data_IF_752802161988
#
_entry.id   IF_752802161988
#
_cell.length_a   1.000
_cell.length_b   1.000
_cell.length_c   1.000
_cell.angle_alpha   90.00
_cell.angle_beta   90.00
_cell.angle_gamma   90.00
#
_symmetry.space_group_name_H-M   'P 1'
#
loop_
_entity.id
_entity.type
_entity.pdbx_description
1 polymer ?
#
# COMPACT_ATOMS: atom_id res chain seq x y z
N UNK A 1 -13.60 -10.70 16.99
CA UNK A 1 -13.02 -9.09 17.50
C UNK A 1 -11.41 -9.50 17.28
N UNK A 2 -11.02 -10.75 17.38
CA UNK A 2 -9.38 -10.61 17.82
C UNK A 2 -8.96 -10.95 16.21
N UNK A 3 -9.12 -11.64 15.24
CA UNK A 3 -9.25 -11.45 13.90
C UNK A 3 -8.65 -10.24 13.32
N UNK A 4 -10.14 -9.19 13.27
CA UNK A 4 -10.03 -8.05 12.97
C UNK A 4 -8.69 -7.16 13.63
N UNK A 5 -8.55 -6.88 14.74
CA UNK A 5 -8.03 -6.60 15.63
C UNK A 5 -5.86 -6.84 14.56
N UNK A 6 -5.81 -7.96 15.10
CA UNK A 6 -4.66 -8.59 14.09
C UNK A 6 -4.58 -8.23 12.94
N UNK A 7 -5.81 -8.88 11.67
CA UNK A 7 -5.19 -8.02 10.26
C UNK A 7 -5.28 -7.27 10.56
N UNK A 8 -5.85 -5.81 11.09
CA UNK A 8 -5.57 -4.34 10.98
C UNK A 8 -4.13 -3.84 11.74
N UNK A 9 -3.55 -4.75 12.31
CA UNK A 9 -1.98 -4.51 12.76
C UNK A 9 -1.00 -5.01 11.97
N UNK A 10 -1.38 -6.27 11.31
CA UNK A 10 -0.07 -6.77 10.78
C UNK A 10 0.33 -5.92 9.68
N UNK A 11 -0.11 -4.97 8.79
CA UNK A 11 0.52 -4.06 8.06
C UNK A 11 1.55 -3.37 8.68
N UNK A 12 1.17 -2.97 9.75
CA UNK A 12 2.17 -1.73 10.66
C UNK A 12 3.05 -2.64 11.13
N UNK A 13 2.87 -4.08 11.28
CA UNK A 13 4.13 -5.00 11.69
C UNK A 13 5.63 -5.05 10.46
N UNK A 14 4.95 -5.47 9.34
CA UNK A 14 5.46 -5.52 7.75
C UNK A 14 6.71 -4.22 8.18
N UNK A 15 6.21 -2.75 7.48
CA UNK A 15 6.70 -1.33 7.25
C UNK A 15 7.40 -1.61 9.21
N UNK A 16 7.13 -1.69 10.30
CA UNK A 16 8.41 -1.61 11.62
C UNK A 16 9.58 -2.31 11.26
N UNK A 17 9.29 -3.68 11.18
CA UNK A 17 10.24 -4.92 10.90
C UNK A 17 11.01 -4.56 9.45
N UNK A 18 10.57 -4.07 8.72
CA UNK A 18 11.03 -3.31 7.33
C UNK A 18 11.83 -2.08 7.81
N UNK A 19 11.54 -0.68 9.52
CA UNK A 19 12.01 -0.01 9.65
C UNK A 19 13.23 -0.38 10.68
N UNK A 20 13.25 -1.86 11.38
CA UNK A 20 14.08 -1.96 12.23
C UNK A 20 15.55 -2.44 11.60
N UNK A 21 15.09 -2.90 10.13
CA UNK A 21 16.72 -3.03 9.72
C UNK A 21 17.70 -1.93 9.63
N UNK A 22 17.49 -0.64 10.09
CA UNK A 22 18.02 0.16 10.47
C UNK A 22 19.24 -0.14 11.57
N UNK A 23 19.01 -0.54 12.34
CA UNK A 23 19.31 -1.18 13.90
C UNK A 23 21.11 -2.65 13.35
N UNK A 24 20.86 -3.13 12.26
CA UNK A 24 21.59 -4.60 11.87
C UNK A 24 22.47 -3.95 10.98
N UNK A 25 21.68 -3.60 9.60
CA UNK A 25 22.21 -2.63 8.49
C UNK A 25 23.09 -1.24 8.53
N UNK A 26 24.37 -0.85 7.86
CA UNK A 26 25.27 -0.18 7.82
C UNK A 26 25.08 0.23 6.41
N UNK A 27 25.12 1.37 6.33
CA UNK A 27 25.20 2.42 4.40
C UNK A 27 24.24 1.99 3.59
N UNK A 28 23.65 2.59 2.46
CA UNK A 28 22.80 2.62 1.69
C UNK A 28 22.42 1.53 1.17
N UNK A 29 21.28 0.74 0.93
CA UNK A 29 21.28 -0.25 0.31
C UNK A 29 21.36 -0.54 -0.88
N UNK A 30 22.17 -1.68 -1.40
CA UNK A 30 22.29 -1.70 -2.83
C UNK A 30 21.48 -1.48 -3.97
N UNK A 31 21.60 -0.97 -5.37
CA UNK A 31 20.99 -0.55 -5.96
C UNK A 31 20.04 -2.11 -6.64
N UNK A 32 20.13 -2.95 -6.61
CA UNK A 32 19.85 -4.59 -7.41
C UNK A 32 19.10 -4.78 -6.12
N UNK A 33 19.38 -4.76 -4.70
CA UNK A 33 18.36 -5.15 -3.12
C UNK A 33 17.09 -3.80 -3.79
N UNK A 34 17.35 -2.29 -3.76
CA UNK A 34 16.23 -2.12 -3.50
C UNK A 34 15.18 -2.22 -4.88
N UNK A 35 15.95 -2.02 -6.18
CA UNK A 35 14.98 -2.43 -7.30
C UNK A 35 14.21 -4.02 -7.02
N UNK A 36 14.80 -4.75 -6.06
CA UNK A 36 14.02 -6.15 -6.33
C UNK A 36 13.19 -6.45 -5.00
N UNK A 37 13.44 -5.51 -3.89
CA UNK A 37 12.29 -4.85 -3.08
C UNK A 37 11.46 -4.37 -3.73
N UNK A 38 11.30 -3.22 -4.34
CA UNK A 38 10.57 -2.34 -4.92
C UNK A 38 9.56 -3.15 -6.26
N UNK A 39 9.98 -3.50 -6.98
CA UNK A 39 9.41 -4.88 -7.85
C UNK A 39 8.95 -5.65 -6.99
N UNK A 40 8.91 -6.22 -6.18
CA UNK A 40 8.40 -7.09 -5.08
C UNK A 40 7.10 -6.65 -4.88
N UNK A 41 7.50 -5.45 -4.01
CA UNK A 41 5.99 -4.74 -3.59
C UNK A 41 4.85 -4.39 -4.57
N UNK A 42 5.26 -3.70 -5.48
CA UNK A 42 4.84 -3.56 -6.73
C UNK A 42 3.59 -4.68 -7.10
N UNK A 43 4.55 -5.85 -7.59
CA UNK A 43 3.96 -7.30 -7.97
C UNK A 43 3.19 -7.47 -6.92
N UNK A 44 3.44 -7.36 -5.35
CA UNK A 44 1.94 -7.67 -4.21
C UNK A 44 0.71 -6.96 -4.73
N UNK A 45 1.31 -5.96 -4.90
CA UNK A 45 0.33 -4.57 -4.14
C UNK A 45 -0.84 -4.85 -6.11
N UNK A 46 -0.26 -4.99 -6.84
CA UNK A 46 -0.81 -5.44 -8.21
C UNK A 46 -2.01 -6.34 -8.09
N UNK A 47 -1.17 -7.85 -7.50
CA UNK A 47 -2.59 -9.18 -7.30
C UNK A 47 -2.95 -8.73 -6.24
N UNK A 48 -2.87 -7.99 -4.56
CA UNK A 48 -3.81 -7.30 -4.05
C UNK A 48 -4.98 -6.69 -4.70
N UNK A 49 -4.16 -5.72 -5.70
CA UNK A 49 -5.68 -4.64 -6.42
C UNK A 49 -6.72 -5.58 -7.03
N UNK A 50 -6.23 -6.32 -7.59
CA UNK A 50 -6.95 -7.28 -8.32
C UNK A 50 -7.82 -8.72 -7.75
N UNK A 51 -6.79 -9.43 -7.03
CA UNK A 51 -8.04 -10.51 -6.01
C UNK A 51 -8.63 -10.01 -5.22
N UNK A 52 -7.89 -9.09 -4.91
CA UNK A 52 -8.53 -8.91 -3.01
C UNK A 52 -9.76 -7.72 -3.10
N UNK A 53 -9.77 -6.71 -4.23
CA UNK A 53 -10.21 -5.72 -3.96
C UNK A 53 -11.51 -5.79 -5.65
N UNK A 54 -10.70 -5.33 -6.69
CA UNK A 54 -11.21 -5.50 -8.22
C UNK A 54 -12.31 -6.57 -8.34
N UNK A 55 -12.03 -8.05 -7.97
CA UNK A 55 -12.35 -9.04 -8.07
C UNK A 55 -13.56 -9.48 -7.12
N UNK A 56 -13.83 -8.89 -6.02
CA UNK A 56 -14.90 -9.09 -5.32
C UNK A 56 -15.78 -7.70 -5.52
N UNK A 57 -15.23 -6.57 -5.66
CA UNK A 57 -16.37 -5.01 -6.21
C UNK A 57 -17.02 -5.79 -7.72
N UNK A 58 -16.69 -6.56 -8.51
CA UNK A 58 -17.10 -6.59 -9.77
C UNK A 58 -18.13 -7.81 -9.35
N UNK A 59 -18.22 -9.24 -8.18
CA UNK A 59 -18.69 -9.96 -8.02
C UNK A 59 -20.13 -9.44 -7.29
N UNK A 60 -19.90 -8.42 -6.39
CA UNK A 60 -20.92 -7.92 -5.95
C UNK A 60 -21.50 -6.97 -6.17
N UNK A 61 -21.40 -6.84 -7.58
CA UNK A 61 -22.07 -5.73 -8.48
C UNK A 61 -22.60 -6.87 -9.81
N UNK A 62 -22.72 -8.25 -9.65
CA UNK A 62 -23.07 -8.70 -10.52
C UNK A 62 -24.35 -8.95 -10.99
N UNK A 63 -25.17 -8.50 -10.20
CA UNK A 63 -26.84 -8.54 -10.06
C UNK A 63 -27.08 -7.35 -10.67
N UNK A 64 -26.50 -6.32 -11.04
CA UNK A 64 -26.56 -5.11 -12.17
C UNK A 64 -26.35 -5.79 -13.99
N UNK A 65 -26.19 -6.86 -13.71
CA UNK A 65 -25.82 -7.29 -15.39
C UNK A 65 -25.15 -6.75 -15.92
N UNK A 66 -25.58 -6.23 -17.30
CA UNK A 66 -24.73 -5.29 -17.93
C UNK A 66 -24.22 -4.11 -17.12
N UNK A 67 -24.42 -3.58 -16.24
CA UNK A 67 -23.51 -2.14 -15.68
C UNK A 67 -22.77 -2.94 -14.40
N UNK A 68 -22.69 -4.23 -14.06
CA UNK A 68 -21.96 -4.25 -13.25
C UNK A 68 -20.46 -3.62 -13.03
N UNK A 69 -19.98 -3.48 -14.10
CA UNK A 69 -18.48 -2.67 -14.34
C UNK A 69 -18.76 -1.16 -13.79
N UNK A 70 -19.92 -0.41 -13.84
CA UNK A 70 -19.80 0.51 -13.17
C UNK A 70 -19.33 1.26 -11.74
N UNK A 71 -19.56 0.45 -11.24
CA UNK A 71 -19.14 0.73 -9.24
C UNK A 71 -17.18 0.79 -9.29
N UNK A 72 -17.43 -0.05 -10.18
CA UNK A 72 -16.19 -0.61 -10.53
C UNK A 72 -14.65 0.44 -10.75
N UNK A 73 -15.69 0.87 -12.29
CA UNK A 73 -14.98 2.08 -13.27
C UNK A 73 -14.98 3.80 -12.20
N UNK A 74 -15.93 3.78 -11.54
CA UNK A 74 -15.91 4.86 -11.51
C UNK A 74 -15.31 5.14 -9.72
N UNK A 75 -15.21 3.63 -9.07
CA UNK A 75 -14.48 4.00 -7.95
C UNK A 75 -13.12 3.59 -7.95
N UNK A 76 -12.61 3.18 -9.14
CA UNK A 76 -11.28 2.92 -9.23
C UNK A 76 -11.19 4.50 -10.07
N UNK A 77 -11.51 5.05 -11.09
CA UNK A 77 -11.47 6.27 -11.25
C UNK A 77 -11.07 7.15 -10.15
N UNK A 78 -12.12 7.02 -9.39
CA UNK A 78 -12.19 8.07 -8.09
C UNK A 78 -11.10 8.20 -7.33
N UNK A 79 -10.64 6.95 -6.64
CA UNK A 79 -9.17 6.71 -6.52
C UNK A 79 -7.93 6.91 -6.75
N UNK A 80 -7.58 6.87 -7.71
CA UNK A 80 -6.51 7.06 -9.21
C UNK A 80 -6.71 8.87 -8.63
N UNK A 81 -7.49 9.74 -8.88
CA UNK A 81 -8.13 11.04 -8.75
C UNK A 81 -8.08 11.65 -7.26
N UNK A 82 -7.53 10.46 -6.30
CA UNK A 82 -8.26 11.10 -5.28
C UNK A 82 -6.12 11.23 -4.63
N UNK A 83 -5.48 10.25 -5.24
CA UNK A 83 -3.89 10.60 -4.95
C UNK A 83 -3.79 11.15 -5.77
N UNK A 84 -4.06 11.49 -7.20
CA UNK A 84 -3.57 12.43 -7.39
C UNK A 84 -3.49 13.90 -7.43
N UNK A 85 -5.15 14.20 -6.52
CA UNK A 85 -5.07 15.59 -5.95
C UNK A 85 -4.58 15.58 -4.64
N UNK A 86 -4.14 14.41 -3.50
CA UNK A 86 -3.38 14.47 -2.58
C UNK A 86 -1.53 14.91 -2.96
N UNK A 87 -1.12 14.01 -3.91
CA UNK A 87 0.28 14.56 -4.50
C UNK A 87 0.16 16.07 -4.79
N UNK A 88 -0.72 16.64 -5.40
CA UNK A 88 -0.88 18.30 -5.75
C UNK A 88 -0.84 19.35 -4.18
N UNK A 89 -1.16 18.42 -3.63
CA UNK A 89 -1.88 19.54 -2.04
C UNK A 89 -0.91 19.31 -0.79
N UNK A 90 0.14 18.36 -1.11
CA UNK A 90 0.89 17.73 0.10
C UNK A 90 2.18 17.60 -0.23
N UNK A 91 3.40 18.91 0.10
CA UNK A 91 4.82 19.05 -0.04
C UNK A 91 5.35 17.25 -0.09
N UNK A 92 6.21 16.41 -0.79
CA UNK A 92 6.47 15.65 -0.80
C UNK A 92 7.43 15.21 -1.72
N UNK A 93 8.25 14.65 -1.39
CA UNK A 93 9.62 13.81 -2.17
C UNK A 93 10.08 12.54 -2.46
N UNK A 94 10.34 11.97 -3.50
CA UNK A 94 10.48 10.71 -4.18
C UNK A 94 11.72 10.73 -3.49
N UNK A 95 11.94 9.23 -3.55
CA UNK A 95 13.57 8.94 -2.89
C UNK A 95 14.68 9.26 -4.39
N UNK A 96 14.14 9.05 -5.44
CA UNK A 96 15.28 9.90 -6.36
C UNK A 96 14.97 10.98 -7.04
N UNK A 97 13.71 11.37 -6.32
CA UNK A 97 13.74 12.93 -7.20
C UNK A 97 14.54 13.97 -6.39
N UNK A 98 15.28 15.15 -7.45
CA UNK A 98 16.06 16.28 -7.06
C UNK A 98 15.07 17.26 -6.44
N UNK A 99 13.73 17.37 -7.28
CA UNK A 99 12.61 17.97 -6.80
C UNK A 99 11.88 18.08 -6.19
N UNK A 100 11.25 18.78 -4.97
CA UNK A 100 9.98 18.40 -4.19
C UNK A 100 9.07 18.09 -4.88
N UNK A 101 7.80 17.66 -4.80
CA UNK A 101 6.38 17.60 -5.80
C UNK A 101 5.91 18.56 -4.50
N UNK A 102 4.02 18.80 -4.82
CA UNK A 102 3.00 19.72 -4.45
C UNK A 102 3.63 20.83 -3.89
N UNK A 103 3.18 21.74 -3.04
CA UNK A 103 3.66 23.14 -3.10
C UNK A 103 4.97 23.65 -2.13
N UNK A 104 5.55 24.83 -3.06
CA UNK A 104 7.00 25.00 -2.41
C UNK A 104 6.55 25.11 -0.78
N UNK A 105 7.44 24.15 0.32
CA UNK A 105 8.17 23.98 1.62
C UNK A 105 9.05 24.02 2.30
N UNK A 106 9.19 24.47 3.29
CA UNK A 106 10.43 24.15 3.95
C UNK A 106 10.69 23.69 4.62
N UNK A 107 9.71 22.42 4.71
CA UNK A 107 9.91 21.07 5.45
C UNK A 107 11.31 20.42 4.81
N UNK A 108 12.76 19.92 5.82
CA UNK A 108 13.56 18.99 5.40
C UNK A 108 12.79 18.11 4.43
N UNK A 109 13.92 17.85 3.62
CA UNK A 109 14.06 16.71 2.21
C UNK A 109 13.66 15.46 3.50
N UNK A 110 14.38 15.16 4.67
CA UNK A 110 13.63 13.73 5.65
C UNK A 110 11.97 13.54 5.55
N UNK A 111 11.73 14.92 6.02
CA UNK A 111 10.21 14.83 6.19
C UNK A 111 9.60 14.77 5.15
N UNK A 112 9.68 15.63 3.85
CA UNK A 112 8.81 15.06 2.84
C UNK A 112 9.05 13.67 2.42
N UNK A 113 10.78 12.83 2.31
CA UNK A 113 10.41 11.62 2.00
C UNK A 113 9.74 10.45 3.18
N UNK A 114 9.14 11.20 4.54
CA UNK A 114 8.31 10.39 5.28
C UNK A 114 6.81 10.66 5.01
N UNK A 115 6.68 11.59 4.08
CA UNK A 115 4.96 12.16 3.70
C UNK A 115 4.91 11.16 2.74
N UNK A 116 5.61 11.21 1.55
CA UNK A 116 5.71 10.40 0.35
C UNK A 116 5.37 9.51 0.85
N UNK A 117 5.79 8.43 1.60
CA UNK A 117 5.56 6.81 1.86
C UNK A 117 4.04 6.73 3.16
N UNK A 118 4.36 8.16 3.62
CA UNK A 118 2.70 8.03 4.40
C UNK A 118 1.45 8.49 3.74
N UNK A 119 1.41 8.92 2.61
CA UNK A 119 0.48 9.43 1.17
C UNK A 119 0.39 7.84 0.72
N UNK A 120 1.48 7.28 0.66
CA UNK A 120 0.99 5.58 0.13
C UNK A 120 -0.15 4.12 1.27
N UNK A 121 1.03 4.53 2.27
CA UNK A 121 0.45 3.70 3.60
C UNK A 121 -1.16 4.04 3.47
N UNK A 122 -2.12 5.58 3.12
CA UNK A 122 -3.28 5.94 3.69
C UNK A 122 -4.31 4.73 2.53
N UNK A 123 -3.95 4.44 1.36
CA UNK A 123 -4.90 3.52 0.61
C UNK A 123 -4.82 1.88 1.07
N UNK A 124 -3.88 2.05 1.25
CA UNK A 124 -3.77 0.74 1.69
C UNK A 124 -4.45 -0.09 3.16
N UNK A 125 -4.30 0.96 4.33
CA UNK A 125 -5.09 1.05 5.37
C UNK A 125 -6.63 0.86 5.34
N UNK A 126 -6.89 2.27 4.22
CA UNK A 126 -8.52 2.41 3.81
C UNK A 126 -8.79 0.73 3.17
N UNK A 127 -8.00 -0.17 2.41
CA UNK A 127 -7.97 -1.16 1.85
C UNK A 127 -7.94 -2.16 2.73
N UNK A 128 -7.70 -2.53 3.68
CA UNK A 128 -7.66 -3.46 4.65
C UNK A 128 -8.93 -3.67 5.35
N UNK A 129 -9.29 -1.53 6.10
CA UNK A 129 -10.67 -1.11 6.29
C UNK A 129 -11.89 -1.76 5.86
N UNK A 130 -12.20 -1.30 4.16
CA UNK A 130 -12.81 -1.91 3.26
C UNK A 130 -13.41 -3.10 3.41
N UNK A 131 -12.47 -4.01 3.68
CA UNK A 131 -12.51 -5.87 3.27
C UNK A 131 -12.78 -5.96 4.53
N UNK A 132 -12.31 -5.53 5.82
CA UNK A 132 -12.75 -5.91 7.02
C UNK A 132 -14.29 -5.66 7.52
N UNK A 133 -14.76 -4.10 7.00
CA UNK A 133 -16.10 -3.49 7.40
C UNK A 133 -16.74 -4.38 6.64
N UNK A 134 -16.67 -5.08 5.49
CA UNK A 134 -17.29 -6.30 4.41
C UNK A 134 -17.82 -7.51 5.08
N UNK A 135 -16.30 -7.82 5.65
CA UNK A 135 -16.35 -9.16 6.64
C UNK A 135 -17.54 -8.41 7.90
N UNK A 136 -17.29 -8.09 8.43
CA UNK A 136 -18.44 -7.66 9.78
C UNK A 136 -19.77 -7.31 9.14
N UNK A 137 -20.19 -6.99 7.96
CA UNK A 137 -21.84 -6.85 7.67
C UNK A 137 -21.65 -7.80 6.96
N UNK A 138 -20.81 -9.20 6.98
CA UNK A 138 -21.49 -10.46 5.99
C UNK A 138 -21.95 -10.34 4.49
N UNK A 139 -21.01 -9.57 4.29
CA UNK A 139 -21.31 -9.33 2.48
C UNK A 139 -20.88 -10.26 1.73
N UNK A 140 -21.32 -10.39 0.80
CA UNK A 140 -20.79 -11.63 -0.01
C UNK A 140 -19.63 -11.42 -0.92
N UNK A 141 -18.96 -12.45 -0.92
CA UNK A 141 -17.42 -13.09 -1.63
C UNK A 141 -16.59 -12.06 -0.72
N UNK A 142 -16.95 -11.92 0.34
CA UNK A 142 -15.82 -11.38 1.47
C UNK A 142 -15.88 -12.34 2.79
N UNK A 143 -14.16 -13.11 2.71
CA UNK A 143 -14.31 -13.76 3.91
C UNK A 143 -12.68 -13.43 5.47
N UNK A 144 -12.93 -13.91 6.30
CA UNK A 144 -12.08 -13.35 7.16
C UNK A 144 -10.80 -13.82 6.79
N UNK A 145 -10.73 -15.05 6.17
CA UNK A 145 -9.49 -15.57 5.78
C UNK A 145 -8.93 -14.75 4.14
N UNK A 146 -9.78 -14.67 3.83
CA UNK A 146 -9.23 -13.61 2.43
C UNK A 146 -9.31 -11.74 2.96
N UNK A 147 -9.62 -11.18 4.04
CA UNK A 147 -9.48 -10.29 4.61
C UNK A 147 -7.89 -10.62 5.31
N UNK A 148 -7.80 -11.76 5.67
CA UNK A 148 -6.58 -12.07 6.37
C UNK A 148 -4.98 -12.12 5.42
N UNK A 149 -5.81 -12.78 4.54
CA UNK A 149 -4.57 -13.13 3.58
C UNK A 149 -4.54 -11.72 2.80
N UNK A 150 -5.13 -10.69 2.43
CA UNK A 150 -4.52 -9.02 2.02
C UNK A 150 -4.10 -8.97 3.34
N UNK A 151 -4.48 -8.72 4.46
CA UNK A 151 -3.29 -8.02 5.36
C UNK A 151 -1.92 -8.48 5.50
N UNK A 152 -2.04 -9.93 5.09
CA UNK A 152 -0.57 -10.86 5.48
C UNK A 152 0.08 -9.89 4.07
N UNK A 153 -0.13 -10.18 2.71
CA UNK A 153 0.20 -9.72 1.38
C UNK A 153 0.52 -7.94 2.00
N UNK A 154 0.11 -7.27 2.35
CA UNK A 154 0.19 -5.54 2.59
C UNK A 154 1.31 -5.74 3.43
N UNK A 155 1.39 -6.85 4.74
CA UNK A 155 2.49 -6.23 5.78
C UNK A 155 4.02 -6.94 4.95
N UNK A 156 3.74 -7.88 4.12
CA UNK A 156 5.09 -8.48 3.30
C UNK A 156 5.56 -7.32 2.02
N UNK A 157 4.81 -6.64 1.53
CA UNK A 157 5.40 -5.35 0.58
C UNK A 157 5.46 -4.23 1.96
N UNK A 158 5.16 -4.20 2.92
CA UNK A 158 5.72 -2.82 3.68
C UNK A 158 6.64 -3.39 4.29
N UNK A 159 7.16 -4.68 4.74
CA UNK A 159 8.26 -5.14 5.16
C UNK A 159 9.62 -4.18 3.98
N UNK A 160 9.94 -4.52 2.64
CA UNK A 160 10.41 -3.24 1.47
C UNK A 160 10.45 -2.03 2.23
N UNK A 161 8.70 -1.79 2.20
CA UNK A 161 8.72 -0.18 2.10
C UNK A 161 9.01 0.71 3.35
N UNK A 162 9.26 -0.04 4.42
CA UNK A 162 9.64 0.26 5.92
C UNK A 162 11.31 0.42 5.83
N UNK A 163 11.82 -0.41 5.38
CA UNK A 163 13.76 -0.57 4.95
C UNK A 163 13.96 0.57 4.10
N UNK A 164 13.12 1.02 2.84
CA UNK A 164 13.24 2.09 1.51
C UNK A 164 13.46 3.43 2.36
N UNK A 165 12.46 3.66 3.97
CA UNK A 165 12.81 5.04 3.98
C UNK A 165 13.42 5.22 5.19
N UNK A 166 13.57 3.95 6.01
CA UNK A 166 14.29 4.03 7.29
C UNK A 166 16.09 4.16 6.90
N UNK A 167 16.17 3.29 6.01
CA UNK A 167 18.00 3.07 5.95
C UNK A 167 18.25 4.40 5.21
N UNK A 168 17.71 5.20 3.97
CA UNK A 168 18.10 6.68 3.56
C UNK A 168 18.06 7.51 4.64
N UNK A 169 17.46 7.61 5.61
CA UNK A 169 17.10 8.63 6.87
C UNK A 169 18.59 8.22 7.32
N UNK A 170 19.13 7.09 7.94
CA UNK A 170 19.82 6.90 8.62
C UNK A 170 20.97 7.34 7.33
N UNK A 171 21.52 6.97 6.19
CA UNK A 171 22.78 7.16 5.31
C UNK A 171 22.62 8.85 5.49
N UNK A 172 21.50 9.50 5.44
CA UNK A 172 21.71 11.04 5.44
C UNK A 172 22.14 11.68 6.99
N UNK A 173 22.60 10.58 7.72
CA UNK A 173 23.34 10.75 9.28
C UNK A 173 22.45 10.69 10.25
N UNK A 174 21.16 10.81 10.39
CA UNK A 174 20.37 10.71 11.24
C UNK A 174 20.22 9.30 12.04
N UNK A 175 20.42 9.30 13.45
CA UNK A 175 20.68 8.14 14.64
C UNK A 175 19.92 7.26 14.09
N UNK A 176 19.52 6.20 14.19
CA UNK A 176 19.04 4.59 14.20
C UNK A 176 18.16 4.45 14.70
N UNK A 177 17.33 5.09 16.13
CA UNK A 177 16.31 5.28 16.88
C UNK A 177 15.51 6.48 15.84
N UNK A 178 15.76 7.38 15.37
CA UNK A 178 14.94 8.58 14.70
C UNK A 178 14.97 7.71 13.14
N UNK A 179 15.77 7.04 12.80
CA UNK A 179 15.29 7.13 11.31
C UNK A 179 14.24 5.72 11.33
N UNK A 180 14.12 4.70 12.70
CA UNK A 180 13.67 3.95 12.50
C UNK A 180 11.85 4.05 12.81
N UNK A 181 12.25 5.11 13.71
CA UNK A 181 10.85 6.15 14.52
C UNK A 181 10.25 6.70 12.72
N UNK A 182 10.93 7.43 12.12
CA UNK A 182 10.54 7.84 10.64
C UNK A 182 9.77 6.43 9.93
N UNK A 183 10.22 5.25 9.62
CA UNK A 183 9.66 4.44 9.07
C UNK A 183 8.81 3.77 9.68
N UNK A 184 8.45 3.50 11.33
CA UNK A 184 7.41 2.97 12.08
C UNK A 184 5.93 4.24 12.07
N UNK A 185 6.36 5.68 11.69
CA UNK A 185 5.27 6.61 11.72
C UNK A 185 4.69 6.21 10.81
N UNK A 186 5.55 6.60 9.50
CA UNK A 186 5.08 6.01 7.96
C UNK A 186 3.86 4.98 7.99
N UNK A 187 3.92 4.00 8.89
CA UNK A 187 2.88 3.00 8.79
C UNK A 187 1.99 2.97 9.72
N UNK A 188 2.16 3.80 10.82
CA UNK A 188 0.89 4.00 11.65
C UNK A 188 -0.37 4.78 10.77
N UNK A 189 -0.64 5.11 9.79
CA UNK A 189 -1.95 5.80 8.94
C UNK A 189 -2.49 4.26 8.54
N UNK A 190 -1.90 3.44 8.46
CA UNK A 190 -2.62 2.20 7.74
C UNK A 190 -3.66 1.62 9.01
N UNK A 191 -3.19 1.21 10.27
CA UNK A 191 -4.43 0.90 10.89
C UNK A 191 -5.20 1.77 11.30
N UNK A 192 -4.43 3.37 11.72
CA UNK A 192 -5.75 4.77 11.68
C UNK A 192 -6.92 4.66 10.43
N UNK A 193 -6.50 4.23 9.02
CA UNK A 193 -6.68 4.38 7.82
C UNK A 193 -8.44 3.18 8.17
N UNK A 194 -7.74 2.32 8.77
CA UNK A 194 -8.46 1.01 8.50
C UNK A 194 -9.72 1.48 9.93
N UNK A 195 -9.07 1.71 11.18
CA UNK A 195 -10.41 1.80 11.98
C UNK A 195 -11.24 2.98 11.16
N UNK A 196 -10.88 3.95 10.85
CA UNK A 196 -11.78 5.03 10.78
C UNK A 196 -12.69 4.63 9.14
N UNK A 197 -12.27 4.04 8.48
CA UNK A 197 -13.28 3.19 7.41
C UNK A 197 -14.07 2.07 8.30
N UNK A 198 -13.43 1.27 8.80
CA UNK A 198 -14.78 0.57 9.78
C UNK A 198 -15.51 1.39 10.45
N UNK A 199 -15.13 2.17 11.47
CA UNK A 199 -16.18 3.32 11.77
C UNK A 199 -17.14 3.87 10.74
N UNK A 200 -16.80 3.51 10.13
CA UNK A 200 -17.88 4.51 8.64
C UNK A 200 -18.63 3.16 8.01
N UNK A 201 -18.41 1.81 8.57
CA UNK A 201 -19.08 1.18 7.67
C UNK A 201 -20.34 1.43 7.45
N UNK A 202 -21.43 2.00 8.18
CA UNK A 202 -23.03 2.41 7.68
C UNK A 202 -22.57 3.13 6.14
N UNK A 203 -21.51 3.47 5.70
CA UNK A 203 -21.41 4.25 4.26
C UNK A 203 -20.65 3.57 3.40
N UNK A 204 -19.63 2.79 4.01
CA UNK A 204 -19.10 1.68 3.99
C UNK A 204 -19.70 0.70 2.85
N UNK A 205 -20.35 -0.03 3.53
CA UNK A 205 -21.27 -1.29 2.81
C UNK A 205 -22.19 -1.41 2.13
N UNK A 206 -22.76 0.07 1.74
CA UNK A 206 -24.14 0.11 0.94
C UNK A 206 -23.33 0.48 -0.40
N UNK A 207 -21.98 1.20 -0.37
CA UNK A 207 -21.22 1.45 -1.82
C UNK A 207 -20.20 0.35 -1.77
N UNK A 208 -20.10 -0.91 -1.08
CA UNK A 208 -18.72 -1.74 -1.15
C UNK A 208 -18.18 -1.48 -2.06
N UNK A 209 -18.32 -2.14 -3.14
CA UNK A 209 -17.69 -2.41 -5.00
C UNK A 209 -17.30 -0.88 -5.14
N UNK A 210 -17.33 0.06 -5.12
CA UNK A 210 -17.04 1.28 -4.75
C UNK A 210 -15.88 1.28 -4.34
N UNK A 211 -15.64 1.14 -2.94
CA UNK A 211 -14.98 1.69 -1.96
C UNK A 211 -13.63 0.70 -2.39
N UNK A 212 -14.46 -1.02 -2.25
CA UNK A 212 -13.06 -1.76 -3.16
C UNK A 212 -12.39 -1.14 -4.18
N UNK A 213 -12.95 -0.29 -4.87
CA UNK A 213 -12.51 -0.63 -6.12
C UNK A 213 -11.76 0.95 -6.08
N UNK A 214 -11.98 2.10 -4.81
CA UNK A 214 -11.51 3.11 -4.64
C UNK A 214 -9.97 2.95 -4.09
N UNK A 215 -9.86 2.08 -3.20
CA UNK A 215 -8.94 1.37 -2.96
C UNK A 215 -7.83 0.91 -4.02
N UNK A 216 -8.29 0.07 -4.88
CA UNK A 216 -7.72 -0.44 -5.83
C UNK A 216 -7.24 0.58 -6.85
N UNK A 217 -7.74 1.65 -7.19
CA UNK A 217 -7.29 2.42 -7.98
C UNK A 217 -6.20 3.28 -7.37
N UNK A 218 -6.76 3.86 -6.27
CA UNK A 218 -5.41 4.66 -5.18
C UNK A 218 -3.89 3.39 -4.80
N UNK A 219 -4.08 2.54 -4.48
CA UNK A 219 -3.10 1.46 -4.90
C UNK A 219 -2.55 1.55 -6.35
N UNK A 220 -2.98 1.02 -7.49
CA UNK A 220 -2.41 1.07 -8.82
C UNK A 220 -1.86 2.21 -9.34
N UNK A 221 -2.69 3.56 -8.71
CA UNK A 221 -1.55 4.77 -9.26
C UNK A 221 -0.28 4.85 -8.24
N UNK A 222 -0.46 4.44 -7.05
CA UNK A 222 1.25 4.52 -6.34
C UNK A 222 2.23 3.65 -6.85
N UNK A 223 1.49 2.43 -7.60
CA UNK A 223 2.71 1.38 -8.20
C UNK A 223 2.75 2.20 -9.81
N UNK A 224 2.15 2.80 -10.32
CA UNK A 224 1.97 3.42 -11.72
C UNK A 224 3.20 4.61 -11.64
N UNK A 225 2.89 5.36 -10.51
CA UNK A 225 3.73 6.48 -10.12
C UNK A 225 4.96 6.43 -9.82
N UNK A 226 4.79 5.67 -8.59
CA UNK A 226 6.30 6.15 -7.80
C UNK A 226 6.86 4.23 -8.36
N UNK A 227 5.97 3.30 -7.63
CA UNK A 227 7.50 1.80 -7.46
C UNK A 227 7.81 1.18 -9.03
N UNK A 228 7.27 1.75 -10.10
CA UNK A 228 7.33 1.11 -11.32
C UNK A 228 8.59 1.89 -12.21
N UNK A 229 8.58 3.51 -11.86
CA UNK A 229 9.95 3.97 -12.22
C UNK A 229 10.95 3.74 -11.36
N UNK A 230 10.64 3.69 -9.67
CA UNK A 230 11.66 3.00 -9.02
C UNK A 230 12.76 2.39 -9.29
N UNK A 231 11.53 0.94 -9.28
CA UNK A 231 12.20 -0.51 -9.81
C UNK A 231 12.99 -0.77 -11.02
N UNK A 232 12.64 0.70 -11.91
CA UNK A 232 12.95 0.42 -13.62
C UNK A 232 14.50 1.39 -13.09
N UNK A 233 14.71 2.55 -12.45
CA UNK A 233 15.65 3.81 -12.63
C UNK A 233 16.77 2.99 -12.62
N UNK A 234 17.81 3.80 -13.45
CA UNK A 234 19.49 3.70 -14.14
C UNK A 234 19.58 2.42 -15.11
N UNK A 235 20.50 1.51 -14.74
CA UNK A 235 20.90 0.78 -16.06
C UNK A 235 19.93 -0.38 -16.04
N UNK A 236 19.51 -0.76 -17.12
CA UNK A 236 18.55 -2.07 -17.33
C UNK A 236 18.96 -2.69 -16.51
N UNK A 237 18.16 -3.56 -15.98
CA UNK A 237 18.10 -4.82 -15.00
C UNK A 237 16.98 -5.85 -15.21
N UNK A 238 17.21 -7.01 -15.57
CA UNK A 238 15.53 -8.09 -15.14
C UNK A 238 15.17 -7.84 -13.46
N UNK A 239 15.80 -6.96 -12.48
CA UNK A 239 15.49 -7.90 -11.13
C UNK A 239 14.33 -7.63 -11.03
N UNK A 240 14.31 -5.93 -11.52
CA UNK A 240 12.93 -5.56 -10.90
C UNK A 240 11.70 -6.14 -11.78
N UNK A 241 11.74 -6.24 -12.73
CA UNK A 241 10.46 -7.40 -13.28
C UNK A 241 10.17 -8.74 -12.81
N UNK A 242 11.78 -9.58 -12.52
CA UNK A 242 11.42 -10.75 -11.82
C UNK A 242 11.44 -10.46 -10.88
N UNK A 243 11.04 -9.71 -10.22
CA UNK A 243 10.66 -9.36 -8.18
C UNK A 243 9.08 -9.50 -8.31
N UNK A 244 8.83 -8.38 -9.38
CA UNK A 244 7.43 -8.28 -9.46
C UNK A 244 7.01 -9.32 -10.09
N UNK A 245 6.84 -9.83 -10.64
CA UNK A 245 6.45 -11.90 -11.14
C UNK A 245 6.51 -12.34 -9.90
N UNK A 246 7.02 -12.49 -9.07
CA UNK A 246 7.44 -13.16 -7.93
C UNK A 246 6.70 -12.55 -6.77
N UNK A 247 6.70 -11.31 -6.33
CA UNK A 247 5.60 -10.68 -5.66
C UNK A 247 4.36 -10.94 -6.24
N UNK A 248 3.69 -10.55 -7.43
CA UNK A 248 2.54 -10.88 -7.93
C UNK A 248 2.26 -12.60 -8.00
N UNK A 249 3.41 -13.72 -7.88
CA UNK A 249 2.69 -14.81 -7.72
C UNK A 249 2.47 -15.70 -6.42
N UNK A 250 3.17 -14.88 -5.63
CA UNK A 250 3.18 -14.84 -3.92
C UNK A 250 1.79 -14.14 -3.28
N UNK A 251 1.20 -13.23 -3.65
CA UNK A 251 -0.21 -12.42 -3.49
C UNK A 251 -1.01 -13.23 -3.67
N UNK A 252 -1.16 -13.81 -5.25
CA UNK A 252 -2.21 -14.60 -6.11
C UNK A 252 -2.38 -16.10 -4.91
N UNK A 253 -1.12 -16.63 -4.64
CA UNK A 253 -1.11 -17.85 -4.55
C UNK A 253 -1.96 -17.83 -2.58
N UNK A 254 -1.29 -16.35 -2.04
CA UNK A 254 -2.03 -16.37 -1.21
C UNK A 254 -3.32 -15.89 -0.93
N UNK A 255 -4.12 -15.40 -1.99
CA UNK A 255 -5.53 -14.75 -2.12
C UNK A 255 -6.22 -16.11 -2.41
N UNK A 256 -5.79 -16.65 -3.38
CA UNK A 256 -6.67 -18.17 -3.99
C UNK A 256 -6.82 -19.06 -2.51
N UNK A 257 -5.31 -19.37 -1.78
CA UNK A 257 -5.40 -20.85 -1.21
C UNK A 257 -6.03 -19.96 0.27
N UNK A 258 -6.32 -19.18 0.80
CA UNK A 258 -6.71 -18.73 1.62
C UNK A 258 -7.98 -17.76 1.61
N UNK A 259 -8.22 -17.21 0.82
CA UNK A 259 -9.48 -16.65 0.62
C UNK A 259 -10.81 -17.59 -0.32
#
# INVERSE_FOLDING_TARGET
MEDVFWGLMIPLLGTTLGAACVFFMQGRLHRSVQRGLTGFASGVMVAASFFSLLLPALEQSAPMGRWAFLPAVIGFGVGVAFLLFLDHIIPHLHMNAETAEGPRSRLKKTTMLILAVTLHNIPEGMAVGVVYAGVLAGSSGLTAAGAMALSAGIAIQNFPEGAIISMPLKASGMGSWKSFFGGFLSGVVEPVGAVLTILLTSLVVPLLPCFLSFAAGAMIYVVVEELIPEMSAGEHSDIGVVSFAVGFMVMMALDVALG
#
